data_IF_631623320694
#
_entry.id   IF_631623320694
#
_cell.length_a   1.000
_cell.length_b   1.000
_cell.length_c   1.000
_cell.angle_alpha   90.00
_cell.angle_beta   90.00
_cell.angle_gamma   90.00
#
_symmetry.space_group_name_H-M   'P 1'
#
loop_
_entity.id
_entity.type
_entity.pdbx_description
1 polymer ?
#
# COMPACT_ATOMS: atom_id res chain seq x y z
N UNK A 1 -5.50 -14.31 3.44
CA UNK A 1 -4.58 -14.30 3.72
C UNK A 1 -4.33 -12.95 4.04
N UNK A 2 -3.72 -12.40 5.22
CA UNK A 2 -3.11 -10.90 5.60
C UNK A 2 -2.09 -10.85 4.85
N UNK A 3 -2.05 -9.52 4.31
CA UNK A 3 -0.96 -8.91 4.09
C UNK A 3 -0.81 -7.20 5.11
N UNK A 4 0.98 -7.40 5.49
CA UNK A 4 0.99 -6.48 6.07
C UNK A 4 1.66 -5.48 5.04
N UNK A 5 1.46 -4.10 4.68
CA UNK A 5 1.68 -3.62 3.69
C UNK A 5 2.49 -2.25 4.80
N UNK A 6 3.74 -1.79 4.24
CA UNK A 6 4.41 -0.82 5.09
C UNK A 6 4.90 0.48 3.87
N UNK A 7 4.71 1.54 4.23
CA UNK A 7 5.30 2.18 2.80
C UNK A 7 6.61 2.91 4.06
N UNK A 8 7.27 2.93 3.45
CA UNK A 8 9.04 3.97 4.06
C UNK A 8 8.87 5.09 3.10
N UNK A 9 9.58 6.34 3.59
CA UNK A 9 10.88 6.91 2.91
C UNK A 9 12.38 7.01 3.22
N UNK A 10 12.97 7.49 2.29
CA UNK A 10 14.40 7.72 2.55
C UNK A 10 14.74 9.00 3.35
N UNK A 11 15.18 9.25 4.43
CA UNK A 11 15.90 10.22 4.99
C UNK A 11 17.26 10.52 4.40
N UNK A 12 17.18 12.04 3.66
CA UNK A 12 18.28 12.43 2.99
C UNK A 12 19.26 12.42 3.85
N UNK A 13 19.58 12.64 5.07
CA UNK A 13 20.67 12.83 5.89
C UNK A 13 21.05 11.94 6.58
N UNK A 14 20.49 10.87 6.33
CA UNK A 14 20.86 9.67 7.56
C UNK A 14 21.12 8.44 6.03
N UNK A 15 20.63 8.52 4.89
CA UNK A 15 20.13 7.11 4.00
C UNK A 15 19.40 6.19 4.21
N UNK A 16 18.92 6.35 6.08
CA UNK A 16 17.73 5.19 6.48
C UNK A 16 16.73 5.38 6.10
N UNK A 17 15.41 4.74 6.22
CA UNK A 17 14.10 4.63 5.63
C UNK A 17 13.31 4.54 6.98
N UNK A 18 12.28 5.33 6.94
CA UNK A 18 11.60 5.27 7.68
C UNK A 18 10.37 5.03 7.50
N UNK A 19 9.14 4.42 8.27
CA UNK A 19 7.86 3.78 7.77
C UNK A 19 6.94 5.53 8.05
N UNK A 20 6.15 5.83 7.16
CA UNK A 20 4.99 6.71 7.10
C UNK A 20 3.70 6.45 7.52
N UNK A 21 3.20 5.09 6.30
CA UNK A 21 2.09 4.30 6.40
C UNK A 21 2.60 2.83 7.15
N UNK A 22 1.24 2.32 7.87
CA UNK A 22 1.55 0.72 7.84
C UNK A 22 -0.09 0.23 7.92
N UNK A 23 -0.46 -0.53 7.44
CA UNK A 23 -1.62 -1.23 7.54
C UNK A 23 -1.57 -2.72 7.10
N UNK A 24 -2.48 -3.37 7.59
CA UNK A 24 -3.45 -4.71 6.96
C UNK A 24 -4.06 -4.71 6.13
N UNK A 25 -3.64 -5.67 4.77
CA UNK A 25 -5.06 -5.48 3.76
C UNK A 25 -4.99 -7.26 3.83
N UNK A 26 -6.65 -7.26 3.87
CA UNK A 26 -7.19 -8.85 3.84
C UNK A 26 -7.33 -9.03 2.33
N UNK A 27 -7.85 -10.54 2.11
CA UNK A 27 -8.00 -10.60 0.41
C UNK A 27 -9.16 -10.45 0.02
N UNK A 28 -9.83 -10.11 1.09
CA UNK A 28 -11.05 -9.06 0.46
C UNK A 28 -11.32 -7.53 0.08
N UNK A 29 -10.41 -7.30 0.18
CA UNK A 29 -9.77 -5.83 0.35
C UNK A 29 -10.24 -4.84 1.38
N UNK A 30 -10.97 -5.56 2.53
CA UNK A 30 -10.90 -5.06 4.12
C UNK A 30 -8.85 -4.63 4.60
N UNK A 31 -9.38 -3.28 5.13
CA UNK A 31 -7.85 -2.29 5.65
C UNK A 31 -7.78 -2.57 7.43
N UNK A 32 -7.59 -2.88 7.78
CA UNK A 32 -7.38 -3.25 9.11
C UNK A 32 -5.74 -2.40 9.77
N UNK A 33 -5.97 -1.95 11.30
CA UNK A 33 -4.50 -1.49 11.67
C UNK A 33 -4.01 -0.78 11.36
N UNK A 34 -4.49 0.63 10.70
CA UNK A 34 -3.52 1.54 9.76
C UNK A 34 -3.19 2.63 11.05
N UNK A 35 -1.82 2.45 10.77
CA UNK A 35 -1.01 3.37 11.46
C UNK A 35 -0.05 4.44 10.82
N UNK A 36 -0.77 5.98 10.92
CA UNK A 36 -0.42 6.96 9.60
C UNK A 36 -2.11 7.56 9.45
N UNK A 37 -1.88 8.13 8.35
CA UNK A 37 -3.44 8.48 7.87
C UNK A 37 -4.21 7.46 7.02
N UNK A 38 -5.69 7.34 8.04
CA UNK A 38 -6.38 6.48 7.24
C UNK A 38 -7.30 6.83 6.48
N UNK A 39 -7.24 8.79 5.97
CA UNK A 39 -7.96 8.87 5.37
C UNK A 39 -7.64 9.00 3.98
N UNK A 40 -6.19 8.82 4.15
CA UNK A 40 -5.52 8.73 2.38
C UNK A 40 -5.14 7.41 2.18
N UNK A 41 -5.44 6.11 2.81
CA UNK A 41 -5.36 5.15 2.37
C UNK A 41 -6.20 4.08 2.12
N UNK A 42 -7.42 4.76 2.65
CA UNK A 42 -8.95 4.61 2.32
C UNK A 42 -9.22 5.19 0.83
N UNK A 43 -9.12 6.61 0.86
CA UNK A 43 -9.76 7.56 -0.71
C UNK A 43 -8.65 6.86 -1.55
N UNK A 44 -7.37 6.68 -1.57
CA UNK A 44 -6.60 6.07 -2.30
C UNK A 44 -7.17 5.19 -3.58
N UNK A 45 -7.32 5.57 -4.53
CA UNK A 45 -7.22 5.23 -5.98
C UNK A 45 -6.29 5.36 -7.03
N UNK A 46 -6.75 4.50 -8.19
CA UNK A 46 -5.57 4.08 -9.04
C UNK A 46 -6.44 4.33 -10.89
N UNK A 47 -6.14 4.11 -11.86
CA UNK A 47 -6.57 4.50 -13.20
C UNK A 47 -5.82 2.79 -13.55
N UNK A 48 -6.56 2.12 -13.99
CA UNK A 48 -6.07 0.86 -14.54
C UNK A 48 -6.76 0.22 -15.49
N UNK A 49 -6.16 0.15 -16.22
CA UNK A 49 -6.46 -0.34 -18.29
C UNK A 49 -7.06 -1.79 -18.44
N UNK A 50 -6.53 -2.72 -17.53
CA UNK A 50 -7.23 -3.90 -17.82
C UNK A 50 -8.70 -4.13 -17.49
N UNK A 51 -8.76 -3.16 -16.43
CA UNK A 51 -10.54 -3.43 -15.57
C UNK A 51 -11.00 -2.33 -15.70
N UNK A 52 -10.88 -1.04 -17.07
CA UNK A 52 -11.29 -0.14 -17.60
C UNK A 52 -11.80 0.81 -16.85
N UNK A 53 -11.09 1.32 -15.59
CA UNK A 53 -11.86 1.80 -14.38
C UNK A 53 -10.96 2.21 -12.84
N UNK A 54 -11.61 2.96 -12.12
CA UNK A 54 -11.14 3.49 -10.88
C UNK A 54 -11.22 1.69 -10.34
N UNK A 55 -9.94 1.74 -9.89
CA UNK A 55 -9.33 0.69 -8.80
C UNK A 55 -8.93 1.21 -7.17
N UNK A 56 -9.92 0.38 -6.65
CA UNK A 56 -9.75 0.53 -4.35
C UNK A 56 -9.37 -0.47 -4.32
N UNK A 57 -9.17 -0.50 -2.84
CA UNK A 57 -8.79 -1.31 -1.91
C UNK A 57 -9.68 -2.31 -1.72
N UNK A 58 -10.91 -1.67 -1.77
CA UNK A 58 -12.46 -2.61 -2.11
C UNK A 58 -12.63 -3.48 -3.51
N UNK A 59 -12.48 -2.95 -4.14
CA UNK A 59 -13.07 -3.38 -5.42
C UNK A 59 -12.27 -4.08 -6.49
N UNK A 60 -10.65 -3.92 -6.31
CA UNK A 60 -9.59 -4.75 -6.84
C UNK A 60 -8.26 -4.78 -5.83
N UNK A 61 -8.25 -5.54 -4.79
CA UNK A 61 -7.47 -5.33 -4.17
C UNK A 61 -5.99 -5.98 -4.61
N UNK A 62 -5.79 -6.97 -5.17
CA UNK A 62 -4.46 -7.04 -5.92
C UNK A 62 -4.35 -6.40 -6.92
N UNK A 63 -5.08 -5.66 -7.75
CA UNK A 63 -4.63 -4.61 -8.39
C UNK A 63 -3.96 -3.20 -8.11
N UNK A 64 -4.88 -3.04 -7.02
CA UNK A 64 -4.77 -1.89 -5.93
C UNK A 64 -3.41 -1.74 -5.61
N UNK A 65 -3.04 -2.75 -5.06
CA UNK A 65 -1.77 -2.94 -4.18
C UNK A 65 -0.47 -3.10 -5.24
N UNK A 66 -0.70 -3.96 -6.16
CA UNK A 66 0.01 -3.85 -7.21
C UNK A 66 0.81 -2.62 -8.27
N UNK A 67 -0.33 -1.51 -8.24
CA UNK A 67 -0.30 0.39 -8.15
C UNK A 67 0.61 0.76 -7.13
N UNK A 68 -0.09 0.64 -6.21
CA UNK A 68 0.40 0.75 -4.80
C UNK A 68 1.95 0.42 -4.45
N UNK A 69 2.27 -0.92 -4.93
CA UNK A 69 3.63 -1.51 -5.10
C UNK A 69 4.59 -0.31 -6.48
N UNK A 70 3.80 0.39 -7.51
CA UNK A 70 4.18 1.10 -8.64
C UNK A 70 4.47 2.41 -7.69
N UNK A 71 3.35 2.97 -7.46
CA UNK A 71 3.67 4.40 -6.94
C UNK A 71 4.67 4.60 -6.25
N UNK A 72 4.87 3.21 -5.13
CA UNK A 72 6.08 3.77 -3.79
C UNK A 72 7.44 2.76 -4.17
N UNK A 73 7.73 2.46 -5.62
CA UNK A 73 9.12 1.85 -5.76
C UNK A 73 9.59 2.81 -6.71
N UNK A 74 10.76 4.11 -5.61
CA UNK A 74 11.38 5.37 -6.27
C UNK A 74 12.48 4.76 -5.53
N UNK A 75 13.26 6.05 -5.42
CA UNK A 75 14.79 6.33 -5.37
C UNK A 75 14.42 6.52 -3.54
N UNK A 76 13.50 7.73 -3.22
CA UNK A 76 13.02 8.10 -1.73
C UNK A 76 11.75 7.46 -1.16
N UNK A 77 11.20 6.36 -2.42
CA UNK A 77 10.08 5.70 -1.16
C UNK A 77 10.11 4.22 -1.73
N UNK A 78 9.65 3.28 -0.81
CA UNK A 78 9.64 1.92 -1.18
C UNK A 78 8.47 1.31 -0.32
N UNK A 79 8.19 0.53 -0.54
CA UNK A 79 6.75 -0.41 -0.35
C UNK A 79 7.24 -1.89 0.15
N UNK A 80 6.83 -2.25 1.10
CA UNK A 80 7.64 -3.59 1.75
C UNK A 80 5.83 -4.45 2.04
N UNK A 81 5.98 -5.58 1.62
CA UNK A 81 4.62 -6.46 1.98
C UNK A 81 5.42 -7.89 2.88
N UNK A 82 4.63 -7.84 3.76
CA UNK A 82 4.71 -9.39 4.69
C UNK A 82 3.21 -10.30 4.24
N UNK A 83 3.15 -11.65 4.04
CA UNK A 83 2.50 -11.97 4.11
C UNK A 83 2.41 -13.07 4.95
N UNK A 84 1.27 -12.76 5.79
CA UNK A 84 0.89 -13.23 6.81
C UNK A 84 0.35 -15.11 6.88
N UNK A 85 1.45 -16.06 7.32
CA UNK A 85 0.62 -17.45 7.20
C UNK A 85 -0.14 -17.94 8.25
N UNK A 86 -1.53 -18.01 8.08
CA UNK A 86 -2.21 -18.12 8.86
C UNK A 86 -1.89 -19.83 9.35
#
# INVERSE_FOLDING_TARGET
MRKIITIERKLLDTDEWEPIEAFSLEDDGSIEGIQGDPVFIKDMKFIDREVEGSVTHESHPNVWLRHLAVEYSGPDRRLTVEEESS
#
